data_IF_307904038632
#
_entry.id   IF_307904038632
#
_cell.length_a   1.000
_cell.length_b   1.000
_cell.length_c   1.000
_cell.angle_alpha   90.00
_cell.angle_beta   90.00
_cell.angle_gamma   90.00
#
_symmetry.space_group_name_H-M   'P 1'
#
loop_
_entity.id
_entity.type
_entity.pdbx_description
1 polymer ?
#
# COMPACT_ATOMS: atom_id res chain seq x y z
N UNK A 1 23.53 -63.14 -83.84
CA UNK A 1 22.92 -62.12 -84.60
C UNK A 1 21.76 -62.30 -83.82
N UNK A 2 21.34 -61.73 -82.90
CA UNK A 2 21.29 -60.33 -82.52
C UNK A 2 21.81 -60.01 -81.00
N UNK A 3 22.73 -59.26 -81.42
CA UNK A 3 23.32 -58.70 -79.64
C UNK A 3 22.24 -58.04 -78.79
N UNK A 4 22.24 -58.18 -77.45
CA UNK A 4 22.20 -56.89 -76.80
C UNK A 4 21.37 -55.55 -76.53
N UNK A 5 20.25 -55.65 -76.11
CA UNK A 5 19.44 -54.48 -75.92
C UNK A 5 18.08 -54.41 -75.02
N UNK A 6 18.16 -54.61 -73.80
CA UNK A 6 17.29 -54.15 -72.86
C UNK A 6 17.87 -54.24 -71.51
N UNK A 7 18.97 -53.45 -70.70
CA UNK A 7 19.42 -52.91 -69.77
C UNK A 7 19.43 -51.28 -70.10
N UNK A 8 18.72 -50.50 -69.49
CA UNK A 8 18.82 -49.21 -69.50
C UNK A 8 17.77 -49.03 -68.30
N UNK A 9 18.02 -49.39 -67.44
CA UNK A 9 17.23 -48.38 -66.20
C UNK A 9 17.58 -47.14 -66.37
N UNK A 10 16.81 -46.15 -66.75
CA UNK A 10 16.71 -44.74 -66.94
C UNK A 10 17.60 -44.39 -65.93
N UNK A 11 18.82 -44.22 -65.66
CA UNK A 11 19.33 -43.36 -64.66
C UNK A 11 18.79 -41.93 -64.73
N UNK A 12 18.16 -41.53 -63.92
CA UNK A 12 17.52 -40.20 -64.05
C UNK A 12 18.84 -39.30 -63.19
N UNK A 13 18.93 -38.11 -63.87
CA UNK A 13 19.99 -36.95 -63.05
C UNK A 13 21.40 -37.15 -63.72
N UNK A 14 21.72 -35.75 -63.84
CA UNK A 14 22.89 -35.28 -64.51
C UNK A 14 24.42 -35.46 -63.57
N UNK A 15 25.23 -36.28 -64.76
CA UNK A 15 25.88 -37.11 -63.04
C UNK A 15 27.08 -35.28 -63.00
N UNK A 16 27.57 -35.45 -61.85
CA UNK A 16 28.10 -34.49 -60.85
C UNK A 16 29.53 -33.77 -62.17
N UNK A 17 30.38 -34.39 -62.63
CA UNK A 17 31.23 -34.36 -63.96
C UNK A 17 30.72 -33.06 -65.05
N UNK A 18 29.43 -33.25 -65.25
CA UNK A 18 28.74 -32.14 -66.06
C UNK A 18 27.82 -30.96 -65.39
N UNK A 19 28.22 -30.66 -64.02
CA UNK A 19 27.64 -29.66 -63.89
C UNK A 19 28.83 -28.54 -63.25
N UNK A 20 27.98 -27.18 -63.55
CA UNK A 20 28.54 -26.34 -63.01
C UNK A 20 29.09 -26.17 -61.81
N UNK A 21 30.28 -25.32 -62.20
CA UNK A 21 30.96 -25.18 -60.27
C UNK A 21 30.10 -24.84 -59.01
N UNK A 22 29.31 -24.10 -59.31
CA UNK A 22 28.61 -23.66 -58.02
C UNK A 22 27.84 -25.13 -58.07
N UNK A 23 27.02 -25.61 -58.75
CA UNK A 23 26.31 -26.53 -58.72
C UNK A 23 26.73 -27.93 -58.33
N UNK A 24 28.09 -28.06 -58.52
CA UNK A 24 28.92 -29.24 -57.89
C UNK A 24 29.44 -28.96 -56.29
N UNK A 25 29.25 -27.53 -55.68
CA UNK A 25 29.11 -27.61 -54.35
C UNK A 25 27.91 -27.55 -53.46
N UNK A 26 26.65 -27.80 -54.36
CA UNK A 26 25.55 -27.85 -53.71
C UNK A 26 24.73 -29.37 -54.02
N UNK A 27 25.65 -29.57 -54.61
CA UNK A 27 25.10 -31.22 -54.99
C UNK A 27 25.82 -32.31 -54.20
N UNK A 28 25.32 -32.92 -53.29
CA UNK A 28 25.67 -34.08 -52.33
C UNK A 28 25.19 -35.64 -52.90
N UNK A 29 26.24 -36.23 -53.89
CA UNK A 29 26.28 -37.45 -54.10
C UNK A 29 26.60 -37.56 -55.63
N UNK A 30 26.68 -38.25 -56.45
CA UNK A 30 27.25 -38.68 -58.19
C UNK A 30 26.70 -38.14 -58.82
N UNK A 31 25.18 -37.90 -58.69
CA UNK A 31 24.30 -37.19 -59.45
C UNK A 31 23.22 -36.12 -59.19
N UNK A 32 23.13 -34.43 -59.76
CA UNK A 32 22.36 -34.05 -59.25
C UNK A 32 21.13 -34.18 -60.12
N UNK A 33 19.71 -33.78 -59.25
CA UNK A 33 18.45 -34.53 -59.99
C UNK A 33 17.98 -32.78 -59.68
N UNK A 34 17.09 -32.00 -60.48
CA UNK A 34 16.27 -31.19 -59.79
C UNK A 34 15.20 -31.21 -59.32
N UNK A 35 14.17 -32.55 -59.73
CA UNK A 35 13.52 -33.28 -58.58
C UNK A 35 13.65 -33.49 -57.23
N UNK A 36 14.97 -34.30 -56.94
CA UNK A 36 15.11 -34.19 -55.80
C UNK A 36 15.96 -33.02 -55.08
N UNK A 37 16.02 -32.01 -55.23
CA UNK A 37 17.25 -31.19 -55.00
C UNK A 37 16.10 -29.91 -54.73
N UNK A 38 14.73 -29.72 -55.61
CA UNK A 38 13.18 -28.95 -55.08
C UNK A 38 12.86 -29.99 -53.98
N UNK A 39 12.77 -31.08 -54.22
CA UNK A 39 12.41 -32.18 -53.07
C UNK A 39 12.72 -32.10 -51.91
N UNK A 40 14.33 -31.74 -51.43
CA UNK A 40 15.28 -32.01 -50.62
C UNK A 40 15.02 -30.07 -50.03
N UNK A 41 14.68 -29.21 -50.95
CA UNK A 41 14.66 -27.69 -50.54
C UNK A 41 12.77 -27.59 -50.46
N UNK A 42 12.01 -28.13 -50.66
CA UNK A 42 10.55 -28.37 -50.20
C UNK A 42 10.67 -28.62 -49.04
N UNK A 43 11.02 -29.97 -48.54
CA UNK A 43 11.17 -30.50 -47.45
C UNK A 43 11.62 -29.95 -45.86
N UNK A 44 13.01 -29.34 -46.68
CA UNK A 44 13.48 -28.17 -45.71
C UNK A 44 12.89 -27.16 -45.36
N UNK A 45 12.24 -26.36 -46.14
CA UNK A 45 11.42 -25.24 -45.85
C UNK A 45 9.98 -25.54 -45.29
N UNK A 46 9.46 -26.74 -45.65
CA UNK A 46 7.91 -27.33 -44.43
C UNK A 46 8.99 -27.12 -43.27
N UNK A 47 9.82 -28.40 -42.74
CA UNK A 47 10.73 -28.58 -41.83
C UNK A 47 10.88 -27.02 -41.05
N UNK A 48 11.52 -26.31 -42.05
CA UNK A 48 11.55 -24.98 -41.59
C UNK A 48 10.85 -24.59 -40.99
N UNK A 49 9.56 -24.45 -41.97
CA UNK A 49 7.86 -23.73 -41.51
C UNK A 49 7.43 -24.54 -39.51
N UNK A 50 7.52 -25.71 -39.49
CA UNK A 50 6.61 -25.88 -39.07
C UNK A 50 8.26 -25.62 -37.00
N UNK A 51 9.35 -25.70 -37.38
CA UNK A 51 10.06 -25.11 -36.25
C UNK A 51 10.14 -24.11 -36.28
N UNK A 52 9.92 -22.82 -36.84
CA UNK A 52 9.44 -21.45 -36.76
C UNK A 52 8.71 -21.34 -36.22
N UNK A 53 6.96 -21.71 -36.66
CA UNK A 53 6.20 -21.24 -36.64
C UNK A 53 5.84 -22.24 -34.62
N UNK A 54 6.25 -23.27 -34.91
CA UNK A 54 6.72 -23.46 -33.34
C UNK A 54 6.97 -22.59 -32.19
N UNK A 55 8.55 -22.37 -32.61
CA UNK A 55 8.84 -21.46 -31.81
C UNK A 55 8.21 -19.92 -31.40
N UNK A 56 7.43 -19.48 -32.88
CA UNK A 56 6.63 -18.41 -32.56
C UNK A 56 5.36 -17.98 -31.89
N UNK A 57 5.04 -19.79 -32.16
CA UNK A 57 3.83 -19.93 -31.31
C UNK A 57 4.38 -20.07 -29.93
N UNK A 58 5.26 -20.88 -29.18
CA UNK A 58 5.40 -20.74 -27.94
C UNK A 58 6.09 -19.10 -27.31
N UNK A 59 6.45 -18.37 -28.40
CA UNK A 59 6.68 -17.08 -28.04
C UNK A 59 5.68 -16.06 -27.53
N UNK A 60 4.47 -16.39 -28.49
CA UNK A 60 3.26 -15.25 -28.31
C UNK A 60 2.37 -15.90 -27.18
N UNK A 61 2.72 -17.25 -27.20
CA UNK A 61 1.82 -17.56 -25.46
C UNK A 61 2.98 -17.14 -24.31
N UNK A 62 3.78 -17.25 -24.43
CA UNK A 62 4.82 -16.79 -23.14
C UNK A 62 4.50 -15.37 -23.22
N UNK A 63 4.72 -14.33 -24.31
CA UNK A 63 4.40 -13.55 -23.65
C UNK A 63 2.75 -12.66 -23.41
N UNK A 64 1.89 -13.67 -24.06
CA UNK A 64 0.76 -13.27 -23.37
C UNK A 64 0.36 -13.54 -22.62
N UNK A 65 0.91 -15.03 -22.02
CA UNK A 65 0.59 -15.13 -20.60
C UNK A 65 1.41 -14.33 -19.55
N UNK A 66 2.84 -13.93 -19.85
CA UNK A 66 3.66 -12.94 -18.82
C UNK A 66 2.58 -11.81 -18.65
N UNK A 67 1.98 -10.84 -19.54
CA UNK A 67 0.16 -10.23 -19.78
C UNK A 67 0.05 -9.90 -19.32
N UNK A 68 -0.63 -11.33 -18.92
CA UNK A 68 -1.73 -11.96 -18.18
C UNK A 68 -1.32 -12.16 -16.97
N UNK A 69 -0.46 -12.30 -16.41
CA UNK A 69 0.04 -12.72 -15.16
C UNK A 69 0.42 -10.75 -14.30
N UNK A 70 0.71 -10.07 -15.35
CA UNK A 70 1.34 -8.97 -14.51
C UNK A 70 -0.07 -8.41 -14.42
N UNK A 71 -1.14 -8.37 -15.29
CA UNK A 71 -2.80 -8.16 -14.82
C UNK A 71 -3.17 -8.40 -14.12
N UNK A 72 -3.38 -10.01 -13.80
CA UNK A 72 -4.13 -10.20 -12.78
C UNK A 72 -3.18 -10.01 -10.94
N UNK A 73 -1.96 -10.00 -10.61
CA UNK A 73 -1.16 -8.99 -9.85
C UNK A 73 -1.60 -8.19 -9.53
N UNK A 74 -1.74 -7.11 -10.70
CA UNK A 74 -1.83 -5.50 -10.77
C UNK A 74 -3.23 -5.33 -9.94
N UNK A 75 -4.30 -6.53 -10.51
CA UNK A 75 -6.07 -5.99 -9.67
C UNK A 75 -5.70 -6.56 -8.19
N UNK A 76 -4.95 -7.96 -7.90
CA UNK A 76 -4.66 -8.37 -6.58
C UNK A 76 -3.93 -6.64 -5.83
N UNK A 77 -3.35 -6.03 -6.16
CA UNK A 77 -2.76 -4.99 -5.57
C UNK A 77 -3.72 -4.02 -5.48
N UNK A 78 -4.36 -3.70 -6.53
CA UNK A 78 -5.31 -2.82 -5.80
C UNK A 78 -6.82 -2.97 -4.94
N UNK A 79 -6.85 -4.50 -5.26
CA UNK A 79 -7.58 -5.10 -4.47
C UNK A 79 -7.13 -4.62 -2.60
N UNK A 80 -6.04 -5.20 -2.87
CA UNK A 80 -4.96 -5.25 -1.24
C UNK A 80 -5.32 -3.55 -0.70
N UNK A 81 -4.68 -2.54 -1.92
CA UNK A 81 -4.51 -1.51 -1.46
C UNK A 81 -6.22 -0.96 -1.01
N UNK A 82 -7.48 -1.32 -1.83
CA UNK A 82 -8.72 -0.78 -1.38
C UNK A 82 -9.10 -0.98 0.43
N UNK A 83 -8.70 -2.37 0.25
CA UNK A 83 -9.04 -3.08 1.80
C UNK A 83 -8.05 -2.55 2.77
N UNK A 84 -7.11 -2.13 2.67
CA UNK A 84 -5.77 -1.37 3.55
C UNK A 84 -6.46 -0.07 3.84
N UNK A 85 -7.25 0.67 2.43
CA UNK A 85 -7.66 2.13 2.91
C UNK A 85 -9.30 2.14 3.59
N UNK A 86 -9.88 0.47 3.83
CA UNK A 86 -11.26 0.85 4.62
C UNK A 86 -10.50 0.20 6.02
N UNK A 87 -9.67 -0.42 6.66
CA UNK A 87 -8.71 -0.55 7.33
C UNK A 87 -7.96 0.67 8.68
N UNK A 88 -7.82 1.41 7.49
CA UNK A 88 -7.46 2.76 7.53
C UNK A 88 -8.59 3.99 7.88
N UNK A 89 -9.49 3.83 7.07
CA UNK A 89 -10.69 4.43 7.67
C UNK A 89 -11.65 4.63 8.96
N UNK A 90 -11.49 2.98 8.98
CA UNK A 90 -11.98 2.57 10.16
C UNK A 90 -11.04 2.62 11.80
N UNK A 91 -10.14 2.76 11.63
CA UNK A 91 -8.94 3.16 12.45
C UNK A 91 -9.16 4.80 12.25
N UNK A 92 -8.81 5.48 11.36
CA UNK A 92 -9.33 6.79 11.85
C UNK A 92 -10.46 7.34 12.34
N UNK A 93 -12.03 6.44 12.46
CA UNK A 93 -13.27 6.90 12.99
C UNK A 93 -12.89 6.20 14.41
N UNK A 94 -12.35 5.50 14.88
CA UNK A 94 -12.32 4.75 15.95
C UNK A 94 -11.40 6.27 16.63
N UNK A 95 -10.34 6.27 16.04
CA UNK A 95 -9.45 7.87 16.48
C UNK A 95 -10.08 9.10 16.69
N UNK A 96 -11.38 9.43 15.83
CA UNK A 96 -12.22 10.67 16.21
C UNK A 96 -13.05 10.53 17.13
N UNK A 97 -13.84 9.12 17.55
CA UNK A 97 -14.44 8.79 18.83
C UNK A 97 -13.63 8.97 19.90
N UNK A 98 -12.60 8.57 19.82
CA UNK A 98 -11.55 8.66 21.25
C UNK A 98 -11.08 10.09 21.03
N UNK A 99 -10.88 10.91 20.53
CA UNK A 99 -10.57 12.41 20.16
C UNK A 99 -11.65 12.86 20.97
N UNK A 100 -13.22 12.92 20.56
CA UNK A 100 -14.07 13.56 20.55
C UNK A 100 -13.96 13.11 21.99
N UNK A 101 -14.31 12.23 23.02
CA UNK A 101 -14.25 11.71 24.29
C UNK A 101 -13.60 12.10 24.87
N UNK A 102 -12.06 12.45 24.78
CA UNK A 102 -10.49 13.10 25.22
C UNK A 102 -10.94 14.27 25.55
N UNK A 103 -11.59 15.23 24.12
CA UNK A 103 -12.07 16.74 24.32
C UNK A 103 -12.54 16.93 25.39
N UNK A 104 -14.13 16.17 25.27
CA UNK A 104 -15.46 16.75 25.81
C UNK A 104 -14.90 15.90 27.66
N UNK A 105 -13.82 15.19 27.87
CA UNK A 105 -13.53 14.65 29.77
C UNK A 105 -12.94 15.90 30.10
N UNK A 106 -11.75 16.43 29.25
CA UNK A 106 -11.10 17.42 29.57
C UNK A 106 -11.51 18.49 29.15
N UNK A 107 -12.68 19.15 28.89
CA UNK A 107 -12.99 20.33 28.35
C UNK A 107 -13.91 20.81 29.92
N UNK A 108 -14.82 19.20 30.10
CA UNK A 108 -15.65 19.55 31.43
C UNK A 108 -14.53 19.47 32.30
N UNK A 109 -13.35 19.62 32.41
CA UNK A 109 -12.33 19.60 33.57
C UNK A 109 -12.15 20.86 33.72
N UNK A 110 -11.21 21.81 32.15
CA UNK A 110 -11.20 22.71 32.24
C UNK A 110 -12.25 24.03 32.54
N UNK A 111 -13.44 23.75 32.33
CA UNK A 111 -14.71 24.55 32.72
C UNK A 111 -14.89 24.52 33.99
N UNK A 112 -14.75 23.79 34.91
CA UNK A 112 -14.86 23.54 36.57
C UNK A 112 -14.11 24.07 37.10
N UNK A 113 -12.93 24.17 36.44
CA UNK A 113 -11.11 24.48 37.19
C UNK A 113 -11.32 25.06 38.19
N UNK A 114 -11.91 26.56 37.85
CA UNK A 114 -12.28 27.51 38.72
C UNK A 114 -13.23 26.86 40.03
N UNK A 115 -13.99 26.59 40.15
CA UNK A 115 -15.14 26.21 41.07
C UNK A 115 -14.69 26.17 42.72
N UNK A 116 -15.18 26.41 43.15
CA UNK A 116 -14.65 26.11 44.76
C UNK A 116 -15.93 24.74 45.27
N UNK A 117 -15.30 23.76 44.77
CA UNK A 117 -15.48 22.47 45.53
C UNK A 117 -14.89 21.46 45.43
N UNK A 118 -14.51 20.88 46.59
CA UNK A 118 -13.31 19.84 46.25
C UNK A 118 -13.13 18.95 45.52
N UNK A 119 -14.34 18.33 44.75
CA UNK A 119 -14.16 17.88 44.12
C UNK A 119 -13.85 17.46 42.63
N UNK A 120 -13.54 18.99 42.38
CA UNK A 120 -13.47 19.77 41.27
C UNK A 120 -12.29 19.08 40.59
N UNK A 121 -11.56 18.50 40.72
CA UNK A 121 -10.26 17.72 39.66
C UNK A 121 -11.33 16.08 39.80
N UNK A 122 -12.32 15.82 40.05
CA UNK A 122 -12.93 14.38 40.53
C UNK A 122 -13.68 14.19 39.42
N UNK A 123 -13.71 12.82 38.59
CA UNK A 123 -15.04 12.66 38.11
C UNK A 123 -15.26 11.01 38.56
N UNK A 124 -16.17 10.45 38.24
CA UNK A 124 -16.91 9.35 38.30
C UNK A 124 -16.59 8.09 36.98
N UNK A 125 -16.21 7.25 37.39
CA UNK A 125 -16.15 6.11 36.42
C UNK A 125 -17.31 5.48 36.18
N UNK A 126 -17.60 5.47 35.18
CA UNK A 126 -19.33 4.81 34.70
C UNK A 126 -18.89 3.11 34.81
N UNK A 127 -17.86 2.71 34.78
CA UNK A 127 -17.92 1.17 34.82
C UNK A 127 -18.13 0.75 36.12
N UNK A 128 -16.96 1.12 37.21
CA UNK A 128 -17.13 0.80 38.79
C UNK A 128 -17.75 1.28 39.51
N UNK A 129 -17.88 3.07 38.89
CA UNK A 129 -18.73 4.07 40.17
C UNK A 129 -17.64 4.77 40.88
N UNK A 130 -16.55 4.35 40.85
CA UNK A 130 -15.08 4.79 41.87
C UNK A 130 -15.14 6.21 41.28
N UNK A 131 -14.40 7.11 42.00
CA UNK A 131 -13.98 8.55 41.64
C UNK A 131 -12.12 8.14 41.29
N UNK A 132 -12.20 9.33 39.93
CA UNK A 132 -10.72 9.09 39.67
C UNK A 132 -10.06 10.59 39.22
N UNK A 133 -9.17 10.93 38.43
CA UNK A 133 -9.06 12.10 38.28
C UNK A 133 -8.49 12.40 37.20
N UNK A 134 -9.04 13.08 35.74
CA UNK A 134 -8.37 12.60 34.66
C UNK A 134 -7.19 13.01 34.93
N UNK A 135 -6.56 14.09 35.82
CA UNK A 135 -5.66 14.26 35.42
C UNK A 135 -4.08 13.35 36.08
N UNK A 136 -4.96 12.06 36.31
CA UNK A 136 -3.97 10.87 36.81
C UNK A 136 -3.36 10.07 35.30
N UNK A 137 -4.11 10.23 34.33
CA UNK A 137 -3.67 10.40 32.89
C UNK A 137 -2.93 11.16 32.12
N UNK A 138 -3.07 12.01 32.50
CA UNK A 138 -2.67 13.45 31.85
C UNK A 138 -1.19 12.81 30.63
N UNK A 139 -0.23 12.12 31.18
CA UNK A 139 0.70 11.87 30.64
C UNK A 139 0.39 10.55 29.04
N UNK A 140 -0.80 10.22 29.54
CA UNK A 140 -0.89 9.58 28.32
C UNK A 140 -1.45 10.20 27.24
N UNK A 141 -0.44 9.43 25.92
CA UNK A 141 -0.82 9.85 24.31
C UNK A 141 -0.74 8.50 23.43
N UNK A 142 -1.73 8.83 22.59
CA UNK A 142 -1.69 7.78 21.51
C UNK A 142 -1.57 8.30 19.97
N UNK A 143 0.37 8.27 19.44
CA UNK A 143 -0.05 8.46 18.12
C UNK A 143 -0.62 7.87 17.05
N UNK A 144 -1.33 8.67 16.02
CA UNK A 144 -1.99 8.19 14.86
C UNK A 144 -1.34 7.99 14.34
N UNK A 145 -1.13 6.43 13.78
CA UNK A 145 -0.38 5.58 12.93
C UNK A 145 -1.28 4.27 12.51
N UNK A 146 -1.76 4.78 11.38
CA UNK A 146 -2.52 4.35 10.62
C UNK A 146 -2.12 2.71 9.89
N UNK A 147 -2.55 1.40 9.76
CA UNK A 147 -2.11 0.64 8.39
C UNK A 147 -1.46 0.57 7.23
N UNK A 148 -0.34 0.84 6.96
CA UNK A 148 0.20 0.76 5.35
C UNK A 148 0.98 -0.31 5.10
N UNK A 149 0.75 -1.89 5.25
CA UNK A 149 1.66 -3.15 5.14
C UNK A 149 1.37 -3.24 3.46
N UNK A 150 0.76 -3.24 3.05
CA UNK A 150 0.33 -3.22 1.30
C UNK A 150 0.95 -2.25 0.88
N UNK A 151 0.68 -1.18 1.11
CA UNK A 151 1.32 0.36 0.41
C UNK A 151 2.61 -0.29 0.23
N UNK A 152 3.37 -0.59 1.68
CA UNK A 152 4.92 -0.57 1.65
C UNK A 152 5.56 -2.13 0.95
N UNK A 153 4.78 -3.08 0.67
CA UNK A 153 5.11 -4.12 0.30
C UNK A 153 5.13 -3.89 -1.28
N UNK A 154 4.38 -3.64 -1.58
CA UNK A 154 3.92 -3.10 -3.57
C UNK A 154 5.10 -1.78 -3.62
N UNK A 155 5.21 -1.14 -2.54
CA UNK A 155 6.69 0.05 -3.27
C UNK A 155 7.94 -0.67 -3.15
N UNK A 156 7.86 -1.30 -2.25
CA UNK A 156 9.21 -2.40 -1.56
C UNK A 156 9.29 -3.42 -3.06
N UNK A 157 8.54 -4.16 -3.76
CA UNK A 157 8.73 -5.04 -4.42
C UNK A 157 8.19 -4.43 -6.19
N UNK A 158 8.26 -3.13 -6.38
CA UNK A 158 8.52 -2.58 -7.28
C UNK A 158 7.10 -2.13 -8.52
N UNK A 159 6.24 -3.03 -7.57
CA UNK A 159 4.97 -3.11 -8.27
C UNK A 159 3.53 -2.08 -8.62
N UNK A 160 4.31 -0.99 -7.73
CA UNK A 160 3.53 -0.01 -7.46
C UNK A 160 3.55 0.74 -8.96
N UNK A 161 4.35 0.57 -9.65
CA UNK A 161 4.88 1.39 -11.14
C UNK A 161 3.55 0.37 -11.74
N UNK A 162 2.69 -0.08 -11.93
CA UNK A 162 1.63 -0.58 -12.46
C UNK A 162 0.70 -0.34 -11.91
N UNK A 163 0.47 0.50 -10.96
CA UNK A 163 -1.40 1.35 -10.44
C UNK A 163 -1.47 2.23 -11.83
N UNK A 164 -0.15 2.82 -12.58
CA UNK A 164 -0.70 4.15 -13.61
C UNK A 164 -0.59 4.96 -12.87
N UNK A 165 -0.48 6.35 -13.43
CA UNK A 165 -0.04 8.05 -12.66
C UNK A 165 -1.08 8.28 -12.00
N UNK A 166 -2.32 8.26 -12.60
CA UNK A 166 -2.95 9.02 -12.08
C UNK A 166 -3.55 7.78 -10.31
N UNK A 167 -3.80 6.52 -10.28
CA UNK A 167 -3.95 5.57 -9.28
C UNK A 167 -2.77 6.37 -8.17
N UNK A 168 -1.71 5.57 -8.99
CA UNK A 168 -0.41 5.78 -7.89
C UNK A 168 -0.32 7.38 -7.37
N UNK A 169 -0.77 8.34 -7.98
CA UNK A 169 -0.93 9.75 -7.03
C UNK A 169 -1.66 10.28 -5.88
N UNK A 170 -3.10 9.31 -6.04
CA UNK A 170 -4.02 9.26 -4.95
C UNK A 170 -3.45 8.95 -4.10
N UNK A 171 -3.33 7.35 -3.97
CA UNK A 171 -2.39 6.21 -3.65
C UNK A 171 -1.35 6.55 -2.95
N UNK A 172 -0.37 7.26 -3.47
CA UNK A 172 0.32 8.22 -2.93
C UNK A 172 0.17 9.06 -2.04
N UNK A 173 -0.56 9.98 -1.84
CA UNK A 173 -1.48 11.26 -1.44
C UNK A 173 -1.94 10.71 0.07
N UNK A 174 -2.35 9.51 -0.16
CA UNK A 174 -3.02 8.80 1.13
C UNK A 174 -2.13 8.10 1.73
N UNK A 175 -1.27 7.99 1.45
CA UNK A 175 0.00 6.88 2.57
C UNK A 175 0.80 8.19 2.83
N UNK A 176 1.47 9.15 1.80
CA UNK A 176 2.81 9.65 2.12
C UNK A 176 2.45 11.19 2.16
N UNK A 177 0.96 11.54 2.05
CA UNK A 177 0.92 13.26 1.54
C UNK A 177 1.48 13.72 3.07
N UNK A 178 1.03 15.40 2.74
CA UNK A 178 0.85 16.08 3.94
C UNK A 178 -0.31 15.71 4.71
N UNK A 179 -1.75 15.38 4.21
CA UNK A 179 -2.44 15.87 5.61
C UNK A 179 -1.97 14.26 6.74
N UNK A 180 -1.46 13.76 6.44
CA UNK A 180 -1.66 12.17 6.82
C UNK A 180 -0.08 12.76 7.48
N UNK A 181 1.01 13.33 7.12
CA UNK A 181 1.92 13.60 8.19
C UNK A 181 2.00 14.49 9.07
N UNK A 182 0.70 15.45 8.59
CA UNK A 182 0.66 16.68 9.55
C UNK A 182 0.15 16.02 10.76
N UNK A 183 -1.02 14.80 10.70
CA UNK A 183 -2.20 14.14 11.50
C UNK A 183 -0.87 13.72 12.29
N UNK A 184 0.12 12.80 11.87
CA UNK A 184 0.77 11.68 12.91
C UNK A 184 1.74 12.84 13.34
N UNK A 185 2.21 14.03 12.73
CA UNK A 185 3.81 14.98 13.73
C UNK A 185 2.92 15.20 14.86
N UNK A 186 1.58 16.42 14.74
CA UNK A 186 1.21 16.73 15.50
C UNK A 186 0.22 15.65 16.82
N UNK A 187 -0.49 14.50 16.77
CA UNK A 187 -0.54 13.36 17.42
C UNK A 187 0.46 12.57 18.01
N UNK A 188 1.90 12.55 17.93
CA UNK A 188 3.33 12.36 18.04
C UNK A 188 3.91 13.63 18.68
N UNK A 189 4.73 14.31 18.16
CA UNK A 189 5.92 15.10 18.70
C UNK A 189 5.24 16.40 19.61
N UNK A 190 4.56 17.31 18.59
CA UNK A 190 3.41 18.14 19.04
C UNK A 190 2.48 18.01 20.54
N UNK A 191 2.02 16.57 20.65
CA UNK A 191 1.42 16.25 21.54
C UNK A 191 2.32 16.03 22.62
N UNK A 192 2.87 15.29 22.37
CA UNK A 192 4.15 15.06 23.44
C UNK A 192 4.98 16.62 24.18
N UNK A 193 4.89 17.65 23.61
CA UNK A 193 5.50 18.53 24.21
C UNK A 193 4.40 18.82 25.16
N UNK A 194 3.26 18.59 25.35
CA UNK A 194 2.47 18.88 26.52
C UNK A 194 2.69 18.04 27.91
N UNK A 195 2.83 17.08 27.55
CA UNK A 195 3.15 15.62 28.03
C UNK A 195 4.44 15.87 28.64
N UNK A 196 5.63 16.21 27.68
CA UNK A 196 6.93 16.62 29.05
C UNK A 196 6.95 17.68 29.74
N UNK A 197 6.45 18.43 29.45
CA UNK A 197 5.59 19.77 30.09
C UNK A 197 4.94 19.56 31.30
N UNK A 198 3.91 18.51 30.87
CA UNK A 198 3.27 18.22 32.98
C UNK A 198 4.66 17.36 33.57
N UNK A 199 4.86 16.39 32.89
CA UNK A 199 6.16 15.73 33.40
C UNK A 199 7.10 16.89 34.15
N UNK A 200 7.64 17.50 33.30
CA UNK A 200 8.36 18.42 34.35
C UNK A 200 8.05 18.91 35.21
N UNK A 201 7.16 19.47 34.87
CA UNK A 201 6.17 20.38 35.92
C UNK A 201 6.09 19.95 37.47
N UNK A 202 6.00 18.16 37.54
CA UNK A 202 5.88 17.40 38.80
C UNK A 202 7.32 16.69 39.00
N UNK A 203 8.19 16.66 38.39
CA UNK A 203 9.53 16.69 38.77
C UNK A 203 10.62 18.05 38.77
N UNK A 204 10.19 18.58 38.73
CA UNK A 204 11.27 20.41 38.61
C UNK A 204 10.39 21.55 39.60
N UNK A 205 9.02 20.97 40.07
CA UNK A 205 8.57 21.79 40.98
C UNK A 205 7.39 20.86 42.47
N UNK A 206 6.38 20.60 42.23
CA UNK A 206 5.85 20.09 42.95
C UNK A 206 6.78 18.83 43.81
N UNK A 207 7.49 18.39 43.15
CA UNK A 207 8.40 17.50 44.42
C UNK A 207 8.91 17.92 45.41
N UNK A 208 9.17 19.34 45.43
CA UNK A 208 9.32 20.45 46.69
C UNK A 208 8.65 21.26 47.05
N UNK A 209 7.80 21.57 46.40
CA UNK A 209 6.77 22.25 46.88
C UNK A 209 5.57 20.96 47.60
N UNK A 210 5.20 20.31 47.41
CA UNK A 210 4.54 18.95 47.61
C UNK A 210 5.08 18.16 48.47
N UNK A 211 4.23 17.70 49.68
CA UNK A 211 4.72 17.09 50.26
C UNK A 211 5.08 14.62 50.05
N UNK A 212 4.13 14.49 48.91
CA UNK A 212 3.60 13.49 48.68
C UNK A 212 2.96 13.73 47.31
N UNK A 213 3.15 13.04 46.45
CA UNK A 213 2.83 12.99 45.08
C UNK A 213 2.22 11.80 44.63
N UNK A 214 0.87 11.79 44.34
CA UNK A 214 0.47 10.41 44.18
C UNK A 214 -0.87 10.78 42.83
N UNK A 215 -0.56 10.80 41.79
CA UNK A 215 -1.01 11.08 40.71
C UNK A 215 -2.67 10.44 40.69
N UNK A 216 -2.26 9.05 41.06
CA UNK A 216 -3.70 7.98 41.12
C UNK A 216 -4.24 8.02 42.66
N UNK A 217 -3.94 8.53 43.32
CA UNK A 217 -4.63 8.60 44.47
C UNK A 217 -5.79 9.88 44.71
N UNK A 218 -6.67 9.84 44.85
CA UNK A 218 -7.98 10.98 44.54
C UNK A 218 -7.93 11.63 45.80
N UNK A 219 -7.31 11.39 46.50
CA UNK A 219 -7.13 12.26 48.05
C UNK A 219 -5.78 13.44 47.67
N UNK A 220 -5.02 12.65 46.67
CA UNK A 220 -3.86 13.62 46.56
C UNK A 220 -4.43 15.10 45.97
N UNK A 221 -5.64 15.16 44.85
CA UNK A 221 -6.17 16.22 44.18
C UNK A 221 -7.15 16.74 45.21
N UNK A 222 -8.12 16.38 46.18
CA UNK A 222 -8.62 16.87 47.34
C UNK A 222 -7.89 18.03 47.98
N UNK A 223 -6.63 17.33 48.29
CA UNK A 223 -5.87 17.98 49.73
C UNK A 223 -5.09 19.13 49.17
N UNK A 224 -4.59 19.04 47.62
CA UNK A 224 -3.98 20.07 46.62
C UNK A 224 -4.57 20.81 46.24
N UNK A 225 -5.90 20.92 46.02
CA UNK A 225 -6.81 21.76 45.34
C UNK A 225 -6.59 23.06 44.98
N UNK A 226 -6.67 23.61 46.01
CA UNK A 226 -5.89 24.86 45.91
C UNK A 226 -4.80 25.34 45.38
N UNK A 227 -3.70 24.72 45.36
CA UNK A 227 -2.82 24.66 45.07
C UNK A 227 -3.11 24.80 43.51
N UNK A 228 -3.38 24.18 43.08
CA UNK A 228 -3.55 23.45 41.76
C UNK A 228 -4.66 24.92 40.88
N UNK A 229 -5.47 25.43 41.55
CA UNK A 229 -6.31 26.71 41.41
C UNK A 229 -5.19 27.93 41.17
N UNK A 230 -4.21 28.01 41.99
CA UNK A 230 -3.33 29.18 42.00
C UNK A 230 -2.60 29.21 41.26
N UNK A 231 -1.77 27.85 40.62
CA UNK A 231 -1.02 27.66 40.03
C UNK A 231 -1.22 27.96 38.56
N UNK A 232 -1.95 27.68 38.09
CA UNK A 232 -2.29 28.22 36.86
C UNK A 232 -1.56 27.43 35.26
N UNK A 233 -0.48 27.39 35.44
CA UNK A 233 0.21 26.41 34.45
C UNK A 233 -0.33 25.35 34.37
N UNK A 234 -0.64 24.31 35.17
CA UNK A 234 -1.63 23.15 34.51
C UNK A 234 -2.46 23.59 33.91
N UNK A 235 -3.42 24.23 34.26
CA UNK A 235 -5.11 25.17 33.40
C UNK A 235 -4.35 25.56 32.25
N UNK A 236 -3.38 26.59 31.64
CA UNK A 236 -2.44 26.71 30.83
C UNK A 236 -2.00 25.81 30.08
N UNK A 237 -1.21 24.57 30.29
CA UNK A 237 -0.73 23.67 29.40
C UNK A 237 -2.39 23.00 29.05
N UNK A 238 -3.16 22.22 30.06
CA UNK A 238 -4.44 22.15 29.06
C UNK A 238 -5.29 22.72 28.40
N UNK A 239 -5.56 24.13 28.37
CA UNK A 239 -5.64 24.77 27.38
C UNK A 239 -5.12 24.67 26.08
N UNK A 240 -3.82 24.58 26.21
CA UNK A 240 -3.07 24.58 25.08
C UNK A 240 -3.05 23.40 24.23
N UNK A 241 -2.93 22.28 25.18
CA UNK A 241 -3.29 20.54 24.89
C UNK A 241 -4.52 20.63 23.94
N UNK A 242 -5.95 21.24 24.85
CA UNK A 242 -7.28 21.16 23.94
C UNK A 242 -7.25 22.08 22.58
N UNK A 243 -6.48 22.81 22.21
CA UNK A 243 -6.11 23.90 21.18
C UNK A 243 -5.72 22.39 20.32
N UNK A 244 -4.54 22.21 20.74
CA UNK A 244 -4.33 20.69 19.62
C UNK A 244 -4.94 20.01 18.99
N UNK A 245 -5.92 19.53 20.53
CA UNK A 245 -6.57 18.17 20.01
C UNK A 245 -7.75 18.64 18.77
N UNK A 246 -8.25 20.13 19.08
CA UNK A 246 -9.51 20.37 18.38
C UNK A 246 -9.02 20.83 16.93
N UNK A 247 -7.72 20.83 16.54
CA UNK A 247 -6.46 20.90 15.32
C UNK A 247 -6.69 19.60 14.88
N UNK A 248 -6.64 18.46 15.65
CA UNK A 248 -6.46 17.17 14.93
C UNK A 248 -7.89 16.65 14.74
N UNK A 249 -8.72 17.14 16.14
CA UNK A 249 -10.03 16.51 15.16
C UNK A 249 -10.64 17.08 13.79
N UNK A 250 -10.17 18.32 13.35
CA UNK A 250 -10.49 18.96 11.48
C UNK A 250 -9.55 17.81 10.96
N UNK A 251 -8.00 17.21 11.30
CA UNK A 251 -7.58 16.77 9.97
C UNK A 251 -8.15 15.43 10.19
N UNK A 252 -8.51 15.14 11.25
CA UNK A 252 -8.97 13.28 11.25
C UNK A 252 -10.38 13.53 10.68
N UNK A 253 -11.56 14.24 9.94
CA UNK A 253 -12.25 14.44 9.45
C UNK A 253 -12.22 14.50 7.93
N UNK A 254 -10.75 15.37 7.82
CA UNK A 254 -10.57 15.55 6.55
C UNK A 254 -9.77 14.70 5.80
N UNK A 255 -8.81 13.68 6.66
CA UNK A 255 -7.98 13.03 5.96
C UNK A 255 -9.18 11.33 6.09
N UNK A 256 -10.44 11.14 7.00
CA UNK A 256 -11.60 10.01 6.90
C UNK A 256 -12.03 10.22 5.65
N UNK A 257 -12.37 11.73 5.38
CA UNK A 257 -13.30 11.92 3.45
C UNK A 257 -12.62 12.26 2.60
N UNK A 258 -11.11 12.01 2.94
CA UNK A 258 -10.52 11.73 1.68
C UNK A 258 -10.08 10.18 1.65
N UNK A 259 -9.49 9.50 2.21
CA UNK A 259 -9.69 7.84 2.25
C UNK A 259 -10.91 7.89 1.88
N UNK A 260 -11.91 8.04 2.07
CA UNK A 260 -13.51 7.54 1.80
C UNK A 260 -13.84 8.19 0.34
N UNK A 261 -13.41 8.97 0.04
CA UNK A 261 -13.40 9.36 -1.48
C UNK A 261 -12.40 8.69 -2.52
N UNK A 262 -11.11 7.99 -1.69
CA UNK A 262 -9.94 7.32 -2.58
C UNK A 262 -10.71 5.89 -2.76
N UNK A 263 -11.12 5.43 -1.51
CA UNK A 263 -11.87 3.76 -1.94
C UNK A 263 -12.40 3.83 -3.03
N UNK A 264 -13.82 4.42 -3.30
CA UNK A 264 -14.74 4.97 -4.09
C UNK A 264 -13.73 5.15 -5.64
N UNK A 265 -13.03 5.96 -5.82
CA UNK A 265 -11.95 5.83 -6.72
C UNK A 265 -11.40 4.23 -7.24
N UNK A 266 -11.09 3.58 -6.17
CA UNK A 266 -10.39 2.00 -6.52
C UNK A 266 -11.31 1.33 -6.42
N UNK A 267 -12.59 1.65 -6.06
CA UNK A 267 -13.28 0.42 -6.57
C UNK A 267 -14.02 0.99 -8.04
N UNK A 268 -13.99 2.10 -8.29
CA UNK A 268 -14.84 2.11 -10.18
C UNK A 268 -13.16 1.63 -10.58
N UNK A 269 -12.49 1.61 -10.11
CA UNK A 269 -10.86 0.84 -11.35
C UNK A 269 -10.88 -0.09 -11.01
N UNK A 270 -11.18 -0.90 -10.42
CA UNK A 270 -10.83 -2.54 -9.92
C UNK A 270 -12.19 -2.79 -10.92
N UNK A 271 -13.72 -2.09 -10.90
CA UNK A 271 -14.58 -2.57 -11.58
C UNK A 271 -14.24 -2.82 -12.92
N UNK A 272 -13.71 -1.37 -13.57
CA UNK A 272 -13.19 -1.13 -14.97
C UNK A 272 -12.27 -2.42 -15.39
N UNK A 273 -11.48 -2.46 -14.37
CA UNK A 273 -10.27 -3.81 -15.01
C UNK A 273 -10.80 -5.11 -14.98
N UNK A 274 -12.47 -5.28 -14.31
CA UNK A 274 -13.02 -6.45 -14.12
C UNK A 274 -13.71 -7.15 -15.10
N UNK A 275 -14.57 -5.21 -15.61
CA UNK A 275 -15.58 -5.43 -17.02
C UNK A 275 -14.64 -5.61 -18.25
N UNK A 276 -13.59 -5.69 -18.39
CA UNK A 276 -12.55 -5.62 -19.50
C UNK A 276 -12.72 -6.79 -19.81
N UNK A 277 -13.16 -6.88 -21.08
CA UNK A 277 -12.56 -8.50 -21.69
C UNK A 277 -11.79 -8.45 -22.68
N UNK A 278 -10.49 -9.77 -21.78
CA UNK A 278 -9.65 -10.22 -22.70
C UNK A 278 -9.80 -10.82 -24.10
N UNK A 279 -10.07 -10.30 -24.76
CA UNK A 279 -9.96 -11.20 -26.12
C UNK A 279 -8.35 -12.16 -26.59
N UNK A 280 -8.67 -13.49 -26.21
CA UNK A 280 -7.11 -13.90 -26.64
C UNK A 280 -7.46 -14.47 -27.98
N UNK A 281 -6.82 -13.39 -29.24
CA UNK A 281 -6.66 -14.29 -30.75
C UNK A 281 -5.36 -14.41 -31.24
N UNK A 282 -5.92 -15.04 -31.73
CA UNK A 282 -4.86 -16.05 -33.16
C UNK A 282 -4.68 -15.15 -34.14
N UNK A 283 -3.37 -14.86 -34.42
CA UNK A 283 -3.56 -14.17 -35.91
C UNK A 283 -2.57 -15.50 -37.00
N UNK A 284 -3.12 -15.65 -37.80
CA UNK A 284 -2.11 -17.01 -38.04
C UNK A 284 -1.27 -16.12 -39.44
#
# INVERSE_FOLDING_TARGET
>A
MSDDLNKREKEKGIKKEQLNWLLRIITLGDRFSMQDFYDRIKKGFVEFLIVFFGVLVSFGVERQGEEFGDRESNVDNLIGLRDEMIDIREYTQIYIEENQWIRMLYNNLYEQWDQDRDSVFLFIDETDGLPYSPLSFYNNYNPFNPPRVVYEAIKLDGTFRFLGSEVGRFVNNTYDGTDLKYLMLNTDREEKVYVDQFEAQVANKWIFELEKIDLYDTNFWVKHRKYFQKEKYLKYNLFKRLGLWEQISEQLVEYESTVGTNIKKLDSVIQAKNDEFVFIYWWF
#
